data_IF_100495794139
#
_entry.id   IF_100495794139
#
_cell.length_a   1.000
_cell.length_b   1.000
_cell.length_c   1.000
_cell.angle_alpha   90.00
_cell.angle_beta   90.00
_cell.angle_gamma   90.00
#
_symmetry.space_group_name_H-M   'P 1'
#
loop_
_entity.id
_entity.type
_entity.pdbx_description
1 polymer ?
#
# COMPACT_ATOMS: atom_id res chain seq x y z
N UNK A 1 -5.16 -33.34 -21.36
CA UNK A 1 -5.66 -33.32 -19.50
C UNK A 1 -5.82 -34.78 -18.95
N UNK A 2 -4.91 -34.83 -17.91
CA UNK A 2 -4.47 -36.55 -17.50
C UNK A 2 -5.85 -36.49 -16.51
N UNK A 3 -5.97 -37.73 -16.27
CA UNK A 3 -7.03 -38.14 -15.47
C UNK A 3 -6.77 -37.97 -14.04
N UNK A 4 -5.63 -37.35 -13.90
CA UNK A 4 -5.19 -36.55 -12.23
C UNK A 4 -5.97 -35.22 -12.33
N UNK A 5 -5.36 -34.76 -13.11
CA UNK A 5 -6.10 -33.21 -13.35
C UNK A 5 -7.80 -33.33 -12.89
N UNK A 6 -8.51 -33.89 -13.78
CA UNK A 6 -9.80 -34.31 -13.78
C UNK A 6 -10.64 -34.69 -12.67
N UNK A 7 -9.83 -35.53 -11.61
CA UNK A 7 -9.96 -36.06 -10.57
C UNK A 7 -9.62 -34.99 -9.31
N UNK A 8 -8.41 -33.85 -9.50
CA UNK A 8 -8.47 -32.82 -8.48
C UNK A 8 -9.14 -32.05 -8.95
N UNK A 9 -9.67 -31.55 -9.98
CA UNK A 9 -10.92 -30.37 -10.15
C UNK A 9 -12.57 -30.95 -9.69
N UNK A 10 -12.81 -32.18 -9.75
CA UNK A 10 -13.82 -32.85 -8.99
C UNK A 10 -13.65 -32.48 -7.70
N UNK A 11 -12.69 -33.16 -6.82
CA UNK A 11 -12.68 -33.00 -5.17
C UNK A 11 -12.64 -31.23 -5.31
N UNK A 12 -12.00 -30.57 -6.08
CA UNK A 12 -11.92 -28.81 -5.60
C UNK A 12 -13.65 -28.20 -6.09
N UNK A 13 -14.22 -29.07 -6.96
CA UNK A 13 -16.07 -28.59 -7.08
C UNK A 13 -16.79 -29.02 -5.81
N UNK A 14 -16.67 -30.10 -5.47
CA UNK A 14 -17.43 -30.76 -3.97
C UNK A 14 -17.01 -30.02 -3.13
N UNK A 15 -15.55 -29.46 -2.56
CA UNK A 15 -15.14 -28.34 -1.68
C UNK A 15 -15.90 -27.24 -1.58
N UNK A 16 -16.55 -27.00 -2.82
CA UNK A 16 -17.17 -25.42 -3.42
C UNK A 16 -18.08 -25.61 -3.30
N UNK A 17 -18.66 -26.72 -3.35
CA UNK A 17 -20.62 -26.99 -2.64
C UNK A 17 -20.61 -26.53 -1.49
N UNK A 18 -20.24 -27.26 -0.34
CA UNK A 18 -19.76 -27.41 0.84
C UNK A 18 -19.96 -26.06 1.69
N UNK A 19 -19.18 -24.71 0.92
CA UNK A 19 -18.60 -23.53 1.27
C UNK A 19 -19.63 -22.93 1.34
N UNK A 20 -21.02 -22.93 0.30
CA UNK A 20 -22.25 -22.02 0.28
C UNK A 20 -23.43 -22.37 1.46
N UNK A 21 -23.31 -24.12 1.87
CA UNK A 21 -24.09 -23.98 2.91
C UNK A 21 -24.21 -23.46 3.96
N UNK A 22 -23.20 -23.55 5.05
CA UNK A 22 -23.12 -23.49 6.18
C UNK A 22 -22.63 -21.58 6.84
N UNK A 23 -23.41 -21.27 7.09
CA UNK A 23 -23.39 -19.70 7.34
C UNK A 23 -22.34 -18.43 6.90
N UNK A 24 -22.34 -17.09 7.32
CA UNK A 24 -21.91 -15.92 6.62
C UNK A 24 -20.67 -15.96 6.03
N UNK A 25 -20.34 -16.14 4.68
CA UNK A 25 -19.20 -16.73 4.04
C UNK A 25 -18.91 -15.27 3.75
N UNK A 26 -17.71 -14.88 3.85
CA UNK A 26 -17.72 -13.05 3.57
C UNK A 26 -16.35 -13.42 2.78
N UNK A 27 -16.52 -13.86 1.25
CA UNK A 27 -15.92 -13.91 0.17
C UNK A 27 -15.15 -12.89 0.19
N UNK A 28 -14.44 -12.29 0.82
CA UNK A 28 -13.39 -11.17 0.27
C UNK A 28 -13.04 -11.58 -0.72
N UNK A 29 -14.07 -10.88 -2.70
CA UNK A 29 -13.45 -10.36 -3.25
C UNK A 29 -13.91 -11.62 -4.58
N UNK A 30 -14.88 -11.40 -5.20
CA UNK A 30 -15.08 -12.00 -6.33
C UNK A 30 -16.17 -11.00 -6.82
N UNK A 31 -16.16 -9.56 -7.08
CA UNK A 31 -16.47 -8.49 -7.75
C UNK A 31 -15.45 -7.39 -8.29
N UNK A 32 -15.67 -7.96 -9.21
CA UNK A 32 -14.55 -7.07 -10.87
C UNK A 32 -14.38 -5.80 -10.38
N UNK A 33 -12.75 -5.37 -10.71
CA UNK A 33 -11.78 -4.22 -10.99
C UNK A 33 -10.75 -4.53 -10.99
N UNK A 34 -10.26 -3.81 -12.29
CA UNK A 34 -8.81 -4.26 -12.82
C UNK A 34 -7.30 -4.41 -11.92
N UNK A 35 -7.84 -4.37 -10.62
CA UNK A 35 -6.48 -4.85 -10.05
C UNK A 35 -6.86 -6.34 -8.92
N UNK A 36 -7.84 -7.30 -9.57
CA UNK A 36 -8.15 -8.27 -9.10
C UNK A 36 -6.94 -9.64 -9.07
N UNK A 37 -5.77 -9.59 -8.25
CA UNK A 37 -4.83 -10.63 -8.67
C UNK A 37 -5.98 -11.56 -7.77
N UNK A 38 -5.96 -13.19 -8.26
CA UNK A 38 -6.34 -13.81 -7.71
C UNK A 38 -5.35 -14.42 -6.38
N UNK A 39 -5.65 -14.37 -5.07
CA UNK A 39 -5.00 -15.00 -3.95
C UNK A 39 -4.83 -16.96 -4.35
N UNK A 40 -3.22 -16.26 -4.58
CA UNK A 40 -3.23 -17.78 -4.41
C UNK A 40 -3.18 -18.64 -3.26
N UNK A 41 -3.72 -20.02 -3.65
CA UNK A 41 -4.19 -20.88 -2.41
C UNK A 41 -3.33 -21.00 -0.96
N UNK A 42 -2.38 -20.35 -1.28
CA UNK A 42 -0.98 -20.39 0.27
C UNK A 42 -1.50 -19.25 0.86
N UNK A 43 -2.38 -18.29 0.44
CA UNK A 43 -2.66 -17.35 1.05
C UNK A 43 -4.18 -17.38 1.79
N UNK A 44 -4.95 -18.45 1.18
CA UNK A 44 -5.95 -18.98 1.87
C UNK A 44 -6.20 -19.22 3.40
N UNK A 45 -5.90 -18.61 4.25
CA UNK A 45 -6.19 -18.99 5.85
C UNK A 45 -7.04 -19.81 6.12
N UNK A 46 -6.30 -20.79 6.88
CA UNK A 46 -7.48 -22.05 7.33
C UNK A 46 -8.79 -21.06 7.96
N UNK A 47 -9.80 -21.24 7.66
CA UNK A 47 -11.10 -20.68 8.20
C UNK A 47 -11.38 -21.72 9.87
N UNK A 48 -10.76 -20.71 10.60
CA UNK A 48 -11.41 -21.50 11.93
C UNK A 48 -12.73 -21.01 12.29
N UNK A 49 -12.85 -22.90 11.95
CA UNK A 49 -14.28 -22.85 12.34
C UNK A 49 -15.23 -22.10 13.43
N UNK A 50 -14.94 -20.76 13.85
CA UNK A 50 -15.61 -20.19 15.21
C UNK A 50 -16.50 -20.26 15.43
N UNK A 51 -17.24 -20.76 16.68
CA UNK A 51 -18.71 -21.14 16.73
C UNK A 51 -18.92 -20.30 18.08
N UNK A 52 -17.82 -19.96 18.77
CA UNK A 52 -17.98 -18.82 20.07
C UNK A 52 -17.15 -17.63 19.83
N UNK A 53 -17.96 -16.46 19.56
CA UNK A 53 -17.78 -14.83 19.65
C UNK A 53 -16.43 -14.47 20.89
N UNK A 54 -16.57 -15.46 21.96
CA UNK A 54 -15.78 -15.13 23.08
C UNK A 54 -13.90 -15.94 22.59
N UNK A 55 -14.20 -16.76 21.82
CA UNK A 55 -13.04 -17.60 21.42
C UNK A 55 -11.26 -16.60 21.66
N UNK A 56 -10.60 -16.45 22.61
CA UNK A 56 -9.43 -16.07 22.28
C UNK A 56 -8.74 -16.10 21.27
N UNK A 57 -8.74 -17.33 20.25
CA UNK A 57 -8.10 -17.24 19.30
C UNK A 57 -8.60 -16.68 18.09
N UNK A 58 -10.09 -15.77 18.27
CA UNK A 58 -10.40 -14.99 17.04
C UNK A 58 -10.47 -13.67 17.50
N UNK A 59 -10.41 -13.43 18.54
CA UNK A 59 -9.62 -11.85 19.30
C UNK A 59 -8.29 -11.98 19.10
N UNK A 60 -7.35 -13.29 19.19
CA UNK A 60 -5.93 -12.90 18.74
C UNK A 60 -5.68 -12.58 17.29
N UNK A 61 -6.47 -12.88 16.45
CA UNK A 61 -6.51 -13.11 15.03
C UNK A 61 -7.13 -11.74 14.32
N UNK A 62 -7.63 -11.13 15.18
CA UNK A 62 -7.97 -9.48 14.89
C UNK A 62 -7.42 -8.30 15.26
N UNK A 63 -6.98 -8.65 16.25
CA UNK A 63 -6.04 -7.97 16.93
C UNK A 63 -4.59 -7.84 16.01
N UNK A 64 -4.63 -9.28 15.06
CA UNK A 64 -3.24 -9.01 14.71
C UNK A 64 -3.80 -8.50 13.17
N UNK A 65 -5.45 -8.90 12.80
CA UNK A 65 -5.59 -8.09 11.61
C UNK A 65 -5.45 -6.38 11.82
N UNK A 66 -6.13 -6.02 12.77
CA UNK A 66 -5.96 -4.60 12.80
C UNK A 66 -5.00 -3.94 13.03
N UNK A 67 -3.79 -4.79 14.18
CA UNK A 67 -2.68 -4.16 13.56
C UNK A 67 -2.15 -3.77 12.23
N UNK A 68 -2.07 -5.04 11.46
CA UNK A 68 -1.90 -5.33 9.98
C UNK A 68 -2.32 -3.90 9.42
N UNK A 69 -4.12 -3.42 9.06
CA UNK A 69 -4.80 -2.59 8.50
C UNK A 69 -3.87 -1.12 9.48
N UNK A 70 -3.73 -1.27 10.69
CA UNK A 70 -3.38 -0.39 11.37
C UNK A 70 -1.94 0.48 10.75
N UNK A 71 -0.81 -0.53 10.58
CA UNK A 71 0.37 0.07 10.18
C UNK A 71 0.02 0.29 8.58
N UNK A 72 -0.44 -0.11 8.23
CA UNK A 72 -1.15 0.30 6.37
C UNK A 72 -1.51 1.62 6.51
N UNK A 73 -2.39 1.62 7.18
CA UNK A 73 -2.86 3.08 7.04
C UNK A 73 -2.37 4.48 7.45
N UNK A 74 -1.22 4.09 8.74
CA UNK A 74 0.12 5.02 9.19
C UNK A 74 0.72 5.24 8.15
N UNK A 75 1.23 4.20 7.01
CA UNK A 75 2.53 4.23 6.67
C UNK A 75 1.67 4.71 5.12
N UNK A 76 0.65 4.61 4.47
CA UNK A 76 -0.18 5.42 3.67
C UNK A 76 -0.48 6.74 4.09
N UNK A 77 -0.61 7.57 4.91
CA UNK A 77 -0.01 8.50 5.55
C UNK A 77 1.17 9.31 5.11
N UNK A 78 2.49 8.33 5.25
CA UNK A 78 3.54 8.64 5.38
C UNK A 78 3.82 9.06 3.57
N UNK A 79 3.10 7.96 2.89
CA UNK A 79 3.49 8.36 1.09
C UNK A 79 2.89 9.38 0.31
N UNK A 80 1.56 9.07 1.36
CA UNK A 80 0.33 11.01 0.99
C UNK A 80 1.21 11.84 1.26
N UNK A 81 2.12 12.03 2.26
CA UNK A 81 3.28 13.50 2.59
C UNK A 81 4.01 13.41 1.85
N UNK A 82 4.90 12.55 1.62
CA UNK A 82 6.11 11.96 0.22
C UNK A 82 5.35 12.44 -0.76
N UNK A 83 4.45 11.82 -1.07
CA UNK A 83 3.89 12.08 -2.68
C UNK A 83 3.74 13.86 -2.97
N UNK A 84 3.44 14.26 -1.72
CA UNK A 84 2.86 15.64 -1.79
C UNK A 84 4.16 16.40 -2.48
N UNK A 85 5.11 16.19 -1.48
CA UNK A 85 6.62 16.92 -1.49
C UNK A 85 7.20 17.18 -2.20
N UNK A 86 7.05 15.70 -3.20
CA UNK A 86 7.91 15.08 -4.63
C UNK A 86 7.59 15.99 -5.30
N UNK A 87 5.86 16.18 -5.39
CA UNK A 87 5.00 17.02 -6.41
C UNK A 87 5.57 18.29 -6.24
N UNK A 88 5.95 18.84 -4.74
CA UNK A 88 6.41 20.36 -4.54
C UNK A 88 7.83 21.02 -5.05
N UNK A 89 8.43 19.61 -4.72
CA UNK A 89 9.65 19.64 -5.10
C UNK A 89 10.13 19.57 -6.59
N UNK A 90 9.18 18.88 -7.19
CA UNK A 90 9.15 18.58 -8.85
C UNK A 90 9.13 20.14 -9.62
N UNK A 91 7.92 20.63 -9.18
CA UNK A 91 7.49 22.39 -9.43
C UNK A 91 8.69 23.12 -9.40
N UNK A 92 9.55 23.17 -8.59
CA UNK A 92 10.07 23.88 -7.48
C UNK A 92 11.41 24.16 -8.45
N UNK A 93 11.62 22.89 -8.99
CA UNK A 93 13.27 22.08 -9.74
C UNK A 93 12.73 23.28 -10.76
N UNK A 94 11.90 22.52 -11.40
CA UNK A 94 11.67 23.11 -13.07
C UNK A 94 11.47 24.76 -13.05
N UNK A 95 11.27 25.58 -12.03
CA UNK A 95 11.42 26.81 -11.74
C UNK A 95 12.90 27.10 -12.00
N UNK A 96 13.62 26.74 -10.79
CA UNK A 96 15.08 27.19 -10.96
C UNK A 96 15.70 26.51 -11.65
N UNK A 97 15.67 25.74 -13.00
CA UNK A 97 16.06 25.20 -14.11
C UNK A 97 15.90 26.52 -14.97
N UNK A 98 14.29 26.88 -15.25
CA UNK A 98 14.08 28.07 -16.47
C UNK A 98 14.68 29.17 -15.85
N UNK A 99 15.16 29.91 -14.00
CA UNK A 99 16.13 30.65 -14.04
C UNK A 99 17.35 30.48 -14.40
N UNK A 100 17.64 29.34 -14.13
CA UNK A 100 19.37 28.98 -14.88
C UNK A 100 18.98 29.31 -16.07
N UNK A 101 18.02 28.86 -17.05
CA UNK A 101 18.29 29.51 -18.65
C UNK A 101 18.40 31.06 -18.39
N UNK A 102 17.41 31.40 -17.95
CA UNK A 102 17.47 33.09 -18.06
C UNK A 102 18.59 33.53 -17.92
N UNK A 103 19.40 32.74 -16.62
CA UNK A 103 20.61 33.42 -16.55
C UNK A 103 21.58 33.46 -17.40
N UNK A 104 21.25 31.96 -18.20
CA UNK A 104 22.62 31.67 -19.29
C UNK A 104 22.58 32.85 -20.51
N UNK A 105 20.75 33.08 -20.46
CA UNK A 105 20.57 34.20 -21.92
C UNK A 105 20.92 35.39 -21.37
N UNK A 106 21.12 35.42 -20.25
CA UNK A 106 22.11 36.83 -19.92
C UNK A 106 23.26 36.99 -19.93
N UNK A 107 23.90 36.21 -20.45
CA UNK A 107 25.47 36.12 -20.51
C UNK A 107 25.83 35.87 -21.59
N UNK A 108 26.65 36.89 -22.07
CA UNK A 108 27.73 36.98 -23.09
C UNK A 108 28.76 36.21 -23.34
N UNK A 109 28.41 35.28 -24.67
CA UNK A 109 29.80 34.29 -24.88
C UNK A 109 30.85 35.31 -25.54
N UNK A 110 31.75 35.40 -24.90
CA UNK A 110 32.89 36.16 -25.21
C UNK A 110 33.55 35.68 -26.33
N UNK A 111 33.75 36.51 -27.18
CA UNK A 111 34.30 35.66 -28.87
C UNK A 111 33.81 35.11 -29.73
N UNK A 112 32.02 35.48 -29.16
CA UNK A 112 31.63 34.72 -30.32
C UNK A 112 30.91 35.94 -30.90
N UNK A 113 30.48 35.20 -32.37
CA UNK A 113 29.66 36.15 -33.65
C UNK A 113 28.45 36.91 -33.35
N UNK A 114 27.99 38.16 -33.42
CA UNK A 114 26.69 38.28 -33.17
C UNK A 114 24.91 37.39 -33.27
N UNK A 115 25.11 36.82 -34.35
CA UNK A 115 24.50 35.59 -34.72
C UNK A 115 24.76 34.52 -34.05
N UNK A 116 25.48 34.06 -33.23
CA UNK A 116 26.07 33.01 -32.31
C UNK A 116 24.97 33.68 -30.96
N UNK A 117 25.55 35.25 -30.42
CA UNK A 117 24.75 35.38 -29.27
C UNK A 117 23.26 35.06 -29.69
N UNK A 118 23.17 35.56 -30.72
CA UNK A 118 21.10 35.99 -30.64
C UNK A 118 20.93 34.27 -30.57
N UNK A 119 21.07 33.35 -31.13
CA UNK A 119 20.81 32.14 -31.43
C UNK A 119 20.89 31.63 -30.41
N UNK A 120 21.69 31.52 -29.05
CA UNK A 120 22.10 31.21 -28.17
C UNK A 120 21.10 31.72 -26.97
N UNK A 121 21.06 33.17 -27.22
CA UNK A 121 19.80 34.10 -26.36
C UNK A 121 18.72 33.41 -26.59
N UNK A 122 18.16 33.11 -27.91
CA UNK A 122 16.81 32.69 -28.60
C UNK A 122 16.69 30.91 -28.12
N UNK A 123 17.56 30.29 -27.86
CA UNK A 123 17.74 29.13 -27.40
C UNK A 123 17.86 28.84 -25.95
N UNK A 124 18.18 29.81 -25.00
CA UNK A 124 18.28 29.65 -23.63
C UNK A 124 16.54 30.02 -23.38
N UNK A 125 16.53 31.65 -24.28
CA UNK A 125 14.41 31.86 -23.66
C UNK A 125 13.85 30.48 -24.27
N UNK A 126 14.03 29.78 -25.21
CA UNK A 126 13.02 28.61 -25.77
C UNK A 126 12.72 27.95 -24.22
N UNK A 127 13.88 27.41 -23.88
CA UNK A 127 14.27 26.27 -22.72
C UNK A 127 13.49 27.19 -21.35
N UNK A 128 14.01 28.09 -21.17
CA UNK A 128 13.05 28.70 -20.21
C UNK A 128 11.90 29.03 -19.77
N UNK A 129 11.22 28.66 -21.16
CA UNK A 129 9.70 28.99 -21.07
C UNK A 129 8.76 27.54 -21.51
N UNK A 130 9.55 26.64 -22.14
CA UNK A 130 9.06 25.12 -22.23
C UNK A 130 9.75 24.58 -20.64
N UNK A 131 10.22 25.00 -19.83
CA UNK A 131 10.39 24.53 -18.29
C UNK A 131 9.31 25.56 -17.57
N UNK A 132 8.79 26.07 -17.58
CA UNK A 132 7.62 26.97 -17.35
C UNK A 132 6.36 26.65 -17.66
N UNK A 133 6.13 26.32 -18.56
CA UNK A 133 5.20 25.50 -19.55
C UNK A 133 4.94 23.68 -18.78
N UNK A 134 5.88 23.53 -18.35
CA UNK A 134 6.00 22.11 -18.01
C UNK A 134 5.62 22.56 -16.20
N UNK A 135 5.79 22.92 -15.74
CA UNK A 135 5.75 23.33 -14.43
C UNK A 135 4.25 23.64 -14.55
N UNK A 136 3.89 24.71 -15.12
CA UNK A 136 2.31 24.94 -15.31
C UNK A 136 1.26 23.90 -15.34
N UNK A 137 1.56 23.00 -16.71
CA UNK A 137 0.75 22.01 -16.65
C UNK A 137 0.86 20.91 -15.08
N UNK A 138 2.14 20.56 -14.88
CA UNK A 138 1.89 19.79 -13.52
C UNK A 138 1.46 20.36 -12.61
N UNK A 139 1.46 21.92 -12.40
CA UNK A 139 0.84 22.68 -11.51
C UNK A 139 -1.35 22.13 -11.76
N UNK A 140 -1.57 22.21 -12.91
CA UNK A 140 -3.21 22.32 -13.44
C UNK A 140 -3.29 21.29 -13.26
N UNK A 141 -2.41 19.81 -13.74
CA UNK A 141 -2.51 18.52 -12.86
C UNK A 141 -2.49 17.77 -11.95
N UNK A 142 -1.65 18.40 -11.04
CA UNK A 142 -1.85 17.32 -9.84
C UNK A 142 -2.38 18.51 -8.74
N UNK A 143 -3.13 19.69 -9.26
CA UNK A 143 -3.84 20.06 -8.28
C UNK A 143 -5.46 19.56 -7.66
N UNK A 144 -5.63 19.07 -8.39
CA UNK A 144 -6.99 17.87 -8.16
C UNK A 144 -6.67 16.88 -7.29
N UNK A 145 -5.17 16.39 -7.44
CA UNK A 145 -4.80 15.14 -6.52
C UNK A 145 -4.21 15.96 -5.39
N UNK A 146 -3.26 16.87 -5.11
CA UNK A 146 -2.66 17.50 -3.81
C UNK A 146 -4.37 18.03 -2.77
N UNK A 147 -5.83 18.65 -3.69
CA UNK A 147 -6.79 18.75 -2.69
C UNK A 147 -7.32 17.59 -2.33
N UNK A 148 -7.20 16.38 -2.85
CA UNK A 148 -7.48 15.17 -2.46
C UNK A 148 -6.50 14.45 -1.30
N UNK A 149 -5.26 14.81 -1.43
CA UNK A 149 -4.34 14.32 -0.88
C UNK A 149 -4.34 15.27 1.01
N UNK A 150 -4.62 16.65 1.22
CA UNK A 150 -4.74 17.50 1.49
C UNK A 150 -6.27 17.75 2.86
N UNK A 151 -7.18 17.09 1.82
CA UNK A 151 -8.48 16.89 2.76
C UNK A 151 -7.93 15.03 3.25
N UNK A 152 -7.56 14.07 2.68
CA UNK A 152 -7.02 12.69 3.23
C UNK A 152 -6.05 13.56 4.48
N UNK A 153 -4.84 13.94 4.75
CA UNK A 153 -4.12 14.39 5.71
C UNK A 153 -5.04 15.15 6.46
N UNK A 154 -5.75 15.72 6.41
CA UNK A 154 -6.66 16.21 7.19
C UNK A 154 -7.39 15.39 8.27
N UNK A 155 -8.11 14.75 7.24
CA UNK A 155 -9.27 13.85 8.06
C UNK A 155 -8.59 13.15 9.15
N UNK A 156 -7.31 12.40 8.80
CA UNK A 156 -6.39 12.05 9.30
C UNK A 156 -5.58 12.31 10.50
N UNK A 157 -5.55 13.62 10.32
CA UNK A 157 -5.09 14.25 11.50
C UNK A 157 -5.81 14.50 12.53
N UNK A 158 -7.47 14.78 11.70
CA UNK A 158 -8.62 14.64 13.24
C UNK A 158 -8.27 13.35 14.13
N UNK A 159 -8.57 11.93 12.93
CA UNK A 159 -8.43 10.97 13.91
C UNK A 159 -7.07 10.88 14.78
N UNK A 160 -5.76 11.08 14.30
CA UNK A 160 -4.60 10.48 15.05
C UNK A 160 -5.12 11.22 16.23
N UNK A 161 -5.19 12.89 16.38
CA UNK A 161 -5.54 13.53 17.84
C UNK A 161 -7.33 13.15 18.48
N UNK A 162 -7.72 12.19 17.94
CA UNK A 162 -9.10 11.29 18.67
C UNK A 162 -8.44 9.83 19.23
N UNK A 163 -7.79 9.57 18.68
CA UNK A 163 -7.53 7.69 18.79
C UNK A 163 -6.31 7.50 19.16
N UNK A 164 -6.20 8.31 20.65
CA UNK A 164 -5.32 7.92 21.63
C UNK A 164 -5.73 6.87 22.54
N UNK A 165 -5.71 5.48 21.73
CA UNK A 165 -6.25 4.44 22.46
C UNK A 165 -5.27 3.91 23.01
N UNK A 166 -4.75 3.73 24.76
CA UNK A 166 -3.96 3.20 25.07
C UNK A 166 -4.26 2.01 25.07
N UNK A 167 -3.76 1.26 23.89
CA UNK A 167 -3.47 -0.29 24.26
C UNK A 167 -2.47 -0.94 24.93
N UNK A 168 -2.86 -1.01 26.26
CA UNK A 168 -3.15 -2.04 27.47
C UNK A 168 -2.32 -3.07 26.75
N UNK A 169 -1.13 -3.51 26.75
CA UNK A 169 -0.50 -4.69 25.97
C UNK A 169 -0.51 -5.59 27.51
N UNK A 170 -1.79 -5.80 27.91
CA UNK A 170 -1.31 -7.64 28.68
C UNK A 170 -1.26 -8.39 28.41
N UNK A 171 -0.03 -8.53 28.61
CA UNK A 171 0.82 -10.10 28.01
C UNK A 171 -0.16 -10.97 28.92
N UNK A 172 -0.93 -11.58 28.54
CA UNK A 172 -1.68 -13.13 29.18
C UNK A 172 -0.72 -14.04 29.29
N UNK A 173 -0.81 -14.64 30.20
CA UNK A 173 0.41 -15.45 31.13
C UNK A 173 0.63 -16.42 30.21
N UNK A 174 2.00 -16.67 30.51
CA UNK A 174 2.99 -17.89 29.74
C UNK A 174 1.97 -18.91 30.29
N UNK A 175 1.85 -19.62 28.80
CA UNK A 175 0.72 -20.89 28.50
C UNK A 175 2.43 -22.02 29.38
N UNK A 176 2.00 -22.40 30.52
CA UNK A 176 2.72 -23.32 30.67
C UNK A 176 2.71 -24.80 29.89
N UNK A 177 3.69 -24.99 29.31
CA UNK A 177 4.41 -26.48 28.60
C UNK A 177 3.30 -27.64 29.26
N UNK A 178 1.89 -28.08 28.52
CA UNK A 178 1.86 -29.49 29.01
C UNK A 178 2.32 -30.76 28.48
N UNK A 179 3.22 -30.86 29.63
CA UNK A 179 3.84 -32.22 29.91
C UNK A 179 3.68 -33.64 29.18
N UNK A 180 2.88 -33.58 28.07
CA UNK A 180 2.73 -34.77 27.34
C UNK A 180 3.68 -36.20 27.98
N UNK A 181 3.13 -36.60 29.27
CA UNK A 181 4.17 -37.86 29.81
C UNK A 181 3.22 -39.06 29.29
N UNK A 182 4.07 -39.30 27.90
CA UNK A 182 3.77 -40.80 27.40
C UNK A 182 3.90 -42.30 28.09
N UNK A 183 2.88 -42.43 29.03
CA UNK A 183 3.45 -43.83 29.48
C UNK A 183 2.95 -44.84 28.26
N UNK A 184 4.48 -45.30 28.24
CA UNK A 184 5.04 -46.31 27.35
C UNK A 184 4.20 -47.53 28.75
N UNK A 185 2.93 -48.16 27.86
CA UNK A 185 2.71 -49.59 28.64
C UNK A 185 3.94 -50.53 28.16
N UNK A 186 4.70 -51.16 28.96
CA UNK A 186 5.41 -52.64 28.88
C UNK A 186 4.77 -53.22 28.96
N UNK A 187 4.19 -54.34 28.22
CA UNK A 187 3.33 -55.44 27.68
C UNK A 187 4.50 -56.78 28.11
N UNK A 188 5.63 -57.12 29.17
CA UNK A 188 6.05 -58.57 29.46
C UNK A 188 5.03 -59.44 29.83
N UNK A 189 4.80 -60.61 29.55
CA UNK A 189 3.61 -62.27 29.91
C UNK A 189 3.29 -62.40 29.12
N UNK A 190 3.47 -63.59 28.78
CA UNK A 190 4.00 -65.04 29.69
C UNK A 190 4.19 -66.17 28.33
#
# INVERSE_FOLDING_TARGET
>A
MSWEEKAQHAHWAELRGAIIEGGIARTAGLVGGEGSHHLSWIWMTVQVVITDKNDPRLHNALRVEWCKAYSWVKRYSEDVRLLREEMRCTIAFGYTEAEKWEELMREELLGSSPELTEGHRAYAAEHANTERKMCELLQGRWARILAKADAYLAARGVLDAETVVTVELEMGDELEPEDEEVRLKGEEEE
#
